data_IF_508598383383
#
_entry.id   IF_508598383383
#
_cell.length_a   1.000
_cell.length_b   1.000
_cell.length_c   1.000
_cell.angle_alpha   90.00
_cell.angle_beta   90.00
_cell.angle_gamma   90.00
#
_symmetry.space_group_name_H-M   'P 1'
#
loop_
_entity.id
_entity.type
_entity.pdbx_description
1 polymer ?
#
# COMPACT_ATOMS: atom_id res chain seq x y z
N UNK A 1 9.42 -15.26 6.49
CA UNK A 1 9.08 -14.36 6.96
C UNK A 1 9.19 -13.47 5.57
N UNK A 2 8.64 -11.99 5.51
CA UNK A 2 8.60 -11.19 4.13
C UNK A 2 9.91 -11.11 3.30
N UNK A 3 11.16 -11.23 4.34
CA UNK A 3 12.59 -11.55 3.31
C UNK A 3 12.31 -12.61 2.15
N UNK A 4 12.06 -13.63 2.86
CA UNK A 4 12.31 -14.89 2.12
C UNK A 4 11.43 -14.51 0.76
N UNK A 5 9.96 -14.12 0.85
CA UNK A 5 9.24 -13.93 -0.38
C UNK A 5 9.69 -12.72 -1.49
N UNK A 6 10.58 -11.76 -0.39
CA UNK A 6 11.39 -10.66 -1.34
C UNK A 6 11.94 -11.16 -1.75
N UNK A 7 13.40 -12.22 -1.67
CA UNK A 7 14.49 -13.06 -2.28
C UNK A 7 13.58 -13.30 -3.38
N UNK A 8 12.10 -14.79 -3.58
CA UNK A 8 12.01 -15.09 -4.47
C UNK A 8 11.62 -14.74 -5.30
N UNK A 9 11.12 -13.42 -4.91
CA UNK A 9 10.41 -12.58 -6.17
C UNK A 9 11.43 -12.02 -7.03
N UNK A 10 13.16 -11.37 -6.12
CA UNK A 10 13.89 -10.67 -7.01
C UNK A 10 14.82 -11.91 -7.84
N UNK A 11 14.99 -13.41 -7.72
CA UNK A 11 15.58 -14.13 -7.65
C UNK A 11 14.98 -15.15 -9.17
N UNK A 12 13.48 -14.91 -9.35
CA UNK A 12 12.62 -15.52 -10.19
C UNK A 12 12.49 -15.13 -11.14
N UNK A 13 11.76 -13.95 -11.15
CA UNK A 13 11.54 -12.91 -12.35
C UNK A 13 12.13 -12.75 -13.65
N UNK A 14 12.06 -12.83 -14.57
CA UNK A 14 12.45 -12.04 -15.99
C UNK A 14 12.47 -10.57 -15.83
N UNK A 15 11.58 -9.84 -14.99
CA UNK A 15 11.90 -8.60 -14.25
C UNK A 15 11.75 -8.65 -13.22
N UNK A 16 12.88 -7.39 -13.09
CA UNK A 16 13.29 -6.92 -12.02
C UNK A 16 12.11 -6.23 -10.78
N UNK A 17 11.44 -6.75 -10.07
CA UNK A 17 10.26 -6.60 -8.77
C UNK A 17 11.40 -5.53 -7.83
N UNK A 18 10.66 -4.41 -7.33
CA UNK A 18 11.49 -3.82 -6.16
C UNK A 18 10.42 -3.82 -4.88
N UNK A 19 10.43 -3.70 -4.10
CA UNK A 19 9.88 -4.01 -2.79
C UNK A 19 9.67 -2.57 -1.85
N UNK A 20 8.28 -1.80 -2.25
CA UNK A 20 7.63 -0.54 -1.41
C UNK A 20 7.80 -1.29 0.39
N UNK A 21 8.64 -0.80 1.49
CA UNK A 21 8.49 -1.15 2.17
C UNK A 21 7.73 0.34 3.06
N UNK A 22 6.31 -0.07 3.03
CA UNK A 22 5.28 0.93 3.47
C UNK A 22 4.83 0.43 5.10
N UNK A 23 4.93 -0.66 5.46
CA UNK A 23 4.67 -1.47 6.93
C UNK A 23 4.98 -0.71 8.17
N UNK A 24 5.97 0.08 8.39
CA UNK A 24 6.26 0.91 9.61
C UNK A 24 5.37 2.23 9.42
N UNK A 25 5.49 2.87 8.58
CA UNK A 25 4.83 3.73 8.42
C UNK A 25 2.78 3.74 8.09
N UNK A 26 2.53 2.89 7.92
CA UNK A 26 1.10 2.11 7.70
C UNK A 26 1.01 1.77 9.27
N UNK A 27 1.87 1.40 10.20
CA UNK A 27 1.21 0.89 11.45
C UNK A 27 1.15 1.64 12.08
N UNK A 28 1.46 3.08 12.10
CA UNK A 28 1.44 4.09 12.64
C UNK A 28 -0.01 4.74 12.20
N UNK A 29 -0.51 4.34 11.31
CA UNK A 29 -2.00 4.92 11.01
C UNK A 29 -3.09 4.23 11.47
N UNK A 30 -3.06 3.46 12.65
CA UNK A 30 -4.60 3.12 13.11
C UNK A 30 -5.96 3.92 12.69
N UNK A 31 -5.94 5.15 13.05
CA UNK A 31 -6.74 6.47 12.65
C UNK A 31 -7.31 6.10 11.13
N UNK A 32 -6.68 5.28 10.46
CA UNK A 32 -7.01 5.22 8.71
C UNK A 32 -8.04 4.60 8.51
N UNK A 33 -8.56 3.24 9.62
CA UNK A 33 -9.30 2.86 8.93
C UNK A 33 -10.71 3.10 9.05
N UNK A 34 -11.43 2.18 8.33
CA UNK A 34 -13.90 2.97 8.49
C UNK A 34 -13.67 2.44 9.62
N UNK A 35 -13.00 1.71 10.54
CA UNK A 35 -14.37 1.14 11.88
C UNK A 35 -15.29 0.59 11.28
N UNK A 36 -16.86 1.26 11.70
CA UNK A 36 -17.93 0.99 11.60
C UNK A 36 -18.57 1.49 10.47
N UNK A 37 -17.87 2.54 9.83
CA UNK A 37 -18.04 3.44 8.03
C UNK A 37 -18.07 2.45 7.55
N UNK A 38 -18.88 1.68 7.19
CA UNK A 38 -18.58 0.80 5.79
C UNK A 38 -19.52 0.61 4.86
N UNK A 39 -19.63 0.24 4.07
CA UNK A 39 -20.51 -0.03 2.82
C UNK A 39 -21.84 -0.08 3.44
N UNK A 40 -23.07 0.50 2.80
CA UNK A 40 -24.62 0.23 2.74
C UNK A 40 -25.13 -1.41 2.87
N UNK A 41 -25.57 -1.06 4.41
CA UNK A 41 -26.33 -3.08 4.54
C UNK A 41 -25.12 -3.43 4.88
N UNK A 42 -23.65 -3.35 5.68
CA UNK A 42 -23.55 -3.65 7.15
C UNK A 42 -24.37 -3.37 8.32
N UNK A 43 -24.60 -4.41 9.34
CA UNK A 43 -24.73 -4.90 10.38
C UNK A 43 -24.58 -3.96 11.41
N UNK A 44 -25.14 -3.37 12.75
CA UNK A 44 -24.96 -2.61 13.37
C UNK A 44 -23.62 -3.28 14.43
N UNK A 45 -23.97 -4.87 14.41
CA UNK A 45 -23.21 -5.49 15.35
C UNK A 45 -22.11 -6.31 14.57
N UNK A 46 -21.86 -6.05 13.16
CA UNK A 46 -21.04 -5.95 12.49
C UNK A 46 -19.56 -5.42 13.39
N UNK A 47 -18.12 -6.62 13.24
CA UNK A 47 -17.25 -6.19 13.97
C UNK A 47 -16.33 -5.04 12.98
N UNK A 48 -15.22 -3.87 13.91
CA UNK A 48 -15.10 -2.98 12.86
C UNK A 48 -14.14 -3.44 11.67
N UNK A 49 -13.76 -2.56 11.00
CA UNK A 49 -12.87 -2.67 9.81
C UNK A 49 -11.54 -2.27 10.58
N UNK A 50 -10.75 -3.03 10.62
CA UNK A 50 -9.06 -2.58 11.14
C UNK A 50 -8.06 -3.12 9.83
N UNK A 51 -8.89 -3.91 8.79
CA UNK A 51 -8.23 -4.21 7.42
C UNK A 51 -8.05 -3.22 6.46
N UNK A 52 -9.47 -2.69 5.99
CA UNK A 52 -9.12 -1.94 4.95
C UNK A 52 -8.69 -0.03 5.06
N UNK A 53 -8.96 0.89 4.78
CA UNK A 53 -8.58 1.95 4.78
C UNK A 53 -9.05 3.07 4.01
N UNK A 54 -9.86 4.29 4.71
CA UNK A 54 -10.69 5.29 4.70
C UNK A 54 -10.20 5.89 2.98
N UNK A 55 -10.20 6.19 2.25
CA UNK A 55 -10.34 7.63 1.66
C UNK A 55 -11.15 9.13 1.16
N UNK A 56 -9.73 10.09 1.06
CA UNK A 56 -8.77 9.88 1.37
C UNK A 56 -7.84 9.55 2.37
N UNK A 57 -7.00 9.06 2.38
CA UNK A 57 -6.30 8.19 3.69
C UNK A 57 -4.65 7.79 3.24
N UNK A 58 -4.32 6.75 4.18
CA UNK A 58 -3.24 5.89 4.07
C UNK A 58 -2.18 5.61 2.67
N UNK A 59 -3.09 4.94 1.97
CA UNK A 59 -3.29 4.49 0.48
C UNK A 59 -2.75 5.55 -0.53
N UNK A 60 -3.10 7.08 -0.19
CA UNK A 60 -2.99 8.00 -0.98
C UNK A 60 -1.30 7.89 -1.08
N UNK A 61 -1.13 7.99 0.69
CA UNK A 61 0.47 8.16 1.05
C UNK A 61 1.32 6.96 0.33
N UNK A 62 0.60 6.10 -0.08
CA UNK A 62 1.46 5.09 -0.45
C UNK A 62 1.84 4.74 -2.29
N UNK A 63 0.73 5.75 -3.11
CA UNK A 63 0.33 6.13 -4.62
C UNK A 63 1.74 6.71 -4.36
N UNK A 64 1.81 8.28 -3.76
CA UNK A 64 3.17 9.35 -3.56
C UNK A 64 4.46 8.83 -3.29
N UNK A 65 4.38 8.24 -2.60
CA UNK A 65 5.70 7.26 -2.25
C UNK A 65 6.19 6.20 -3.54
N UNK A 66 4.99 5.66 -4.22
CA UNK A 66 5.56 4.63 -5.35
C UNK A 66 5.69 5.98 -6.45
N UNK A 67 4.84 6.90 -6.59
CA UNK A 67 5.25 7.75 -7.81
C UNK A 67 6.50 8.60 -7.71
N UNK A 68 6.97 9.22 -6.62
CA UNK A 68 8.01 9.40 -6.56
C UNK A 68 9.52 8.45 -6.78
N UNK A 69 9.05 7.30 -6.81
CA UNK A 69 9.76 6.71 -6.54
C UNK A 69 10.26 6.10 -7.78
N UNK A 70 8.82 6.43 -8.94
CA UNK A 70 9.05 5.74 -10.46
C UNK A 70 9.82 6.92 -11.31
N UNK A 71 9.41 8.58 -10.54
CA UNK A 71 10.62 9.81 -10.80
C UNK A 71 11.52 9.65 -10.53
N UNK A 72 11.90 8.80 -9.80
CA UNK A 72 13.63 8.43 -9.42
C UNK A 72 14.45 7.60 -10.03
N UNK A 73 13.45 6.69 -10.81
CA UNK A 73 13.80 6.11 -11.88
C UNK A 73 13.84 6.17 -12.67
N UNK A 74 13.34 7.72 -13.57
CA UNK A 74 13.21 8.43 -14.40
C UNK A 74 12.08 7.42 -15.81
N UNK A 75 11.21 7.20 -15.09
CA UNK A 75 9.72 5.94 -15.68
C UNK A 75 9.01 7.59 -15.89
N UNK A 76 8.94 7.75 -16.97
CA UNK A 76 7.58 8.93 -17.85
C UNK A 76 8.49 9.96 -18.12
N UNK A 77 10.03 10.02 -17.56
CA UNK A 77 10.46 11.89 -18.18
C UNK A 77 11.05 11.15 -19.21
N UNK A 78 10.88 10.21 -19.96
CA UNK A 78 10.93 9.87 -21.66
C UNK A 78 9.98 10.66 -22.57
N UNK A 79 9.34 11.66 -21.98
CA UNK A 79 9.14 12.78 -22.86
C UNK A 79 10.02 13.32 -23.47
N UNK A 80 10.53 13.38 -24.88
CA UNK A 80 11.26 13.66 -25.78
C UNK A 80 11.56 14.98 -25.69
#
# INVERSE_FOLDING_TARGET
MISNAIDGMRSQGRRKAQFLNITYMTELRRDGHPSQNRETGTPQDAPEDCSHWCLPGVPDTWNEILYAHLISMGYGTRIK
#
